data_IF_575684566505
#
_entry.id   IF_575684566505
#
_cell.length_a   1.000
_cell.length_b   1.000
_cell.length_c   1.000
_cell.angle_alpha   90.00
_cell.angle_beta   90.00
_cell.angle_gamma   90.00
#
_symmetry.space_group_name_H-M   'P 1'
#
loop_
_entity.id
_entity.type
_entity.pdbx_description
1 polymer ?
#
# COMPACT_ATOMS: atom_id res chain seq x y z
N UNK A 1 -9.77 22.90 -11.44
CA UNK A 1 -10.47 22.41 -11.14
C UNK A 1 -10.87 22.64 -9.55
N UNK A 2 -11.58 23.31 -8.63
CA UNK A 2 -11.85 23.43 -6.59
C UNK A 2 -12.11 21.72 -6.30
N UNK A 3 -10.72 22.03 -5.73
CA UNK A 3 -11.31 20.52 -4.74
C UNK A 3 -12.39 20.00 -3.90
N UNK A 4 -13.08 21.40 -3.27
CA UNK A 4 -13.66 21.70 -2.64
C UNK A 4 -15.20 21.63 -3.45
N UNK A 5 -15.73 21.38 -4.75
CA UNK A 5 -16.68 21.33 -5.58
C UNK A 5 -16.44 19.66 -6.18
N UNK A 6 -15.48 19.40 -5.76
CA UNK A 6 -15.30 17.66 -6.49
C UNK A 6 -15.95 16.62 -5.28
N UNK A 7 -15.50 17.36 -4.31
CA UNK A 7 -15.57 16.36 -3.37
C UNK A 7 -16.87 17.15 -2.46
N UNK A 8 -17.84 18.12 -2.80
CA UNK A 8 -18.66 17.78 -2.91
C UNK A 8 -19.01 18.68 -0.69
N UNK A 9 -17.53 19.57 -0.64
CA UNK A 9 -17.47 19.98 1.00
C UNK A 9 -18.43 21.03 0.94
N UNK A 10 -18.97 21.41 1.74
CA UNK A 10 -19.91 22.61 2.28
C UNK A 10 -19.03 23.45 3.37
N UNK A 11 -19.17 24.39 2.83
CA UNK A 11 -18.55 25.36 4.34
C UNK A 11 -19.63 26.16 4.70
N UNK A 12 -19.69 26.15 5.81
CA UNK A 12 -20.96 26.92 7.22
C UNK A 12 -20.31 28.19 7.48
N UNK A 13 -20.13 29.37 6.91
CA UNK A 13 -19.90 30.38 6.91
C UNK A 13 -20.14 30.86 8.66
N UNK A 14 -21.55 30.74 8.71
CA UNK A 14 -22.37 31.26 10.20
C UNK A 14 -21.59 30.86 11.61
N UNK A 15 -21.32 29.00 11.11
CA UNK A 15 -21.11 28.74 12.41
C UNK A 15 -19.85 28.48 12.11
N UNK A 16 -18.57 28.77 11.03
CA UNK A 16 -17.49 28.25 11.17
C UNK A 16 -17.29 27.21 11.09
N UNK A 17 -17.61 26.28 10.26
CA UNK A 17 -17.68 24.41 10.07
C UNK A 17 -17.22 24.18 8.82
N UNK A 18 -16.91 23.04 8.06
CA UNK A 18 -16.62 22.39 6.86
C UNK A 18 -17.69 21.12 7.46
N UNK A 19 -18.89 21.10 6.46
CA UNK A 19 -19.81 20.20 6.42
C UNK A 19 -18.71 19.00 4.95
N UNK A 20 -18.37 17.69 5.72
CA UNK A 20 -18.10 16.28 4.49
C UNK A 20 -19.58 15.93 4.31
N UNK A 21 -19.92 15.80 2.96
CA UNK A 21 -20.85 14.79 2.88
C UNK A 21 -20.81 13.38 3.09
N UNK A 22 -21.59 12.54 3.69
CA UNK A 22 -21.68 11.11 4.25
C UNK A 22 -21.60 10.55 2.42
N UNK A 23 -20.54 9.31 2.22
CA UNK A 23 -20.47 8.71 1.06
C UNK A 23 -21.94 8.34 0.68
N UNK A 24 -22.03 7.85 -0.31
CA UNK A 24 -23.42 7.47 -0.76
C UNK A 24 -22.91 6.12 -0.37
N UNK A 25 -23.41 4.92 0.26
CA UNK A 25 -23.03 3.77 0.82
C UNK A 25 -23.34 2.77 -0.43
N UNK A 26 -23.33 3.13 -1.50
CA UNK A 26 -23.13 2.85 -3.07
C UNK A 26 -22.03 2.35 -3.52
N UNK A 27 -20.76 2.66 -2.59
CA UNK A 27 -19.63 2.09 -2.67
C UNK A 27 -19.58 0.41 -2.20
N UNK A 28 -19.97 -0.27 -3.17
CA UNK A 28 -19.43 -1.81 -2.73
C UNK A 28 -17.65 -1.63 -1.60
N UNK A 29 -17.84 -1.15 -1.08
CA UNK A 29 -16.56 -1.52 -0.02
C UNK A 29 -16.36 -2.81 0.25
N UNK A 30 -14.91 -3.47 -0.53
CA UNK A 30 -14.33 -4.71 0.02
C UNK A 30 -14.69 -5.35 1.90
N UNK A 31 -15.38 -6.19 1.64
CA UNK A 31 -15.23 -6.20 3.57
C UNK A 31 -13.97 -6.40 3.86
N UNK A 32 -13.59 -6.43 5.21
CA UNK A 32 -12.43 -6.91 5.92
C UNK A 32 -12.05 -8.34 5.43
N UNK A 33 -12.43 -9.08 4.90
CA UNK A 33 -12.34 -10.55 4.36
C UNK A 33 -12.15 -10.37 3.27
N UNK A 34 -12.91 -10.09 2.32
CA UNK A 34 -12.12 -9.43 1.09
C UNK A 34 -11.45 -8.87 0.67
N UNK A 35 -10.70 -8.01 1.86
CA UNK A 35 -9.48 -7.45 1.58
C UNK A 35 -8.27 -8.44 1.60
N UNK A 36 -8.60 -9.03 3.10
CA UNK A 36 -7.83 -10.16 3.40
C UNK A 36 -7.32 -10.93 2.60
N UNK A 37 -8.72 -11.94 2.17
CA UNK A 37 -8.70 -12.55 0.94
C UNK A 37 -7.70 -12.32 -0.55
N UNK A 38 -8.14 -11.02 -1.06
CA UNK A 38 -7.24 -10.26 -2.18
C UNK A 38 -5.68 -10.41 -2.06
N UNK A 39 -5.63 -9.94 -0.45
CA UNK A 39 -3.84 -9.75 -0.13
C UNK A 39 -3.34 -10.91 -0.05
N UNK A 40 -3.90 -11.91 0.51
CA UNK A 40 -3.15 -13.38 0.65
C UNK A 40 -3.24 -14.07 -0.91
N UNK A 41 -4.10 -13.66 -1.91
CA UNK A 41 -4.12 -14.16 -3.37
C UNK A 41 -2.86 -13.22 -3.80
N UNK A 42 -2.62 -12.14 -3.46
CA UNK A 42 -1.21 -11.17 -4.12
C UNK A 42 -0.48 -11.86 -3.48
N UNK A 43 0.13 -12.10 -2.13
CA UNK A 43 1.06 -12.55 -1.55
C UNK A 43 1.75 -13.98 -2.20
N UNK A 44 0.63 -15.24 -2.35
CA UNK A 44 0.39 -16.00 -3.36
C UNK A 44 1.39 -16.01 -4.28
N UNK A 45 1.25 -15.24 -5.32
CA UNK A 45 1.58 -14.95 -6.24
C UNK A 45 2.79 -14.05 -6.65
N UNK A 46 3.00 -13.20 -5.79
CA UNK A 46 4.73 -12.96 -5.09
C UNK A 46 5.75 -13.65 -5.10
N UNK A 47 5.08 -14.76 -3.50
CA UNK A 47 5.60 -15.92 -3.64
C UNK A 47 6.49 -16.59 -5.27
N UNK A 48 5.06 -17.22 -5.65
CA UNK A 48 5.34 -17.75 -6.52
C UNK A 48 6.08 -17.41 -7.55
N UNK A 49 6.50 -15.99 -8.06
CA UNK A 49 7.06 -15.16 -8.39
C UNK A 49 8.39 -15.08 -8.66
N UNK A 50 8.45 -15.05 -6.78
CA UNK A 50 10.45 -15.12 -6.70
C UNK A 50 10.38 -16.28 -6.54
N UNK A 51 9.96 -17.64 -6.45
CA UNK A 51 10.41 -18.96 -6.71
C UNK A 51 10.47 -19.05 -8.47
N UNK A 52 9.89 -18.45 -9.04
CA UNK A 52 10.58 -18.81 -10.43
C UNK A 52 11.14 -17.98 -10.85
N UNK A 53 11.77 -16.65 -10.27
CA UNK A 53 12.91 -15.83 -10.43
C UNK A 53 14.18 -16.70 -9.45
N UNK A 54 14.00 -17.04 -8.67
CA UNK A 54 15.15 -17.86 -7.79
C UNK A 54 15.36 -19.33 -8.82
N UNK A 55 14.30 -19.79 -9.63
CA UNK A 55 15.04 -21.27 -9.82
C UNK A 55 15.30 -20.58 -12.10
N UNK A 56 15.35 -19.54 -11.79
CA UNK A 56 16.26 -18.88 -13.16
C UNK A 56 17.71 -18.43 -12.62
N UNK A 57 18.24 -18.45 -11.56
CA UNK A 57 19.43 -18.43 -10.74
C UNK A 57 19.70 -16.81 -10.34
N UNK A 58 18.76 -15.95 -10.20
CA UNK A 58 18.48 -14.90 -9.77
C UNK A 58 18.83 -15.23 -8.41
N UNK A 59 19.96 -14.71 -7.63
CA UNK A 59 19.74 -14.77 -5.93
C UNK A 59 19.11 -13.68 -5.49
N UNK A 60 18.48 -14.44 -4.49
CA UNK A 60 17.55 -13.43 -4.08
C UNK A 60 18.01 -12.06 -3.27
N UNK A 61 19.21 -11.82 -3.23
CA UNK A 61 19.81 -10.55 -2.85
C UNK A 61 20.31 -9.40 -4.05
N UNK A 62 20.02 -10.08 -5.63
CA UNK A 62 19.89 -8.80 -6.47
C UNK A 62 18.08 -8.78 -6.57
N UNK A 63 17.16 -9.35 -5.90
CA UNK A 63 15.70 -8.57 -5.82
C UNK A 63 15.62 -6.95 -5.56
N UNK A 64 15.54 -5.63 -6.81
CA UNK A 64 15.80 -4.38 -6.54
C UNK A 64 14.46 -4.13 -5.08
N UNK A 65 13.55 -5.04 -4.90
CA UNK A 65 12.75 -4.53 -3.72
C UNK A 65 13.83 -4.84 -2.25
N UNK A 66 14.69 -6.27 -2.31
CA UNK A 66 15.13 -7.00 -1.17
C UNK A 66 16.18 -6.04 -1.03
N UNK A 67 17.19 -5.03 -2.32
CA UNK A 67 17.92 -4.56 -2.03
C UNK A 67 17.67 -2.75 -1.42
N UNK A 68 16.38 -2.19 -1.70
CA UNK A 68 15.93 -1.25 -1.26
C UNK A 68 15.07 -1.25 0.33
N UNK A 69 14.94 -2.36 0.45
CA UNK A 69 14.38 -2.70 1.66
C UNK A 69 14.73 -1.77 3.01
N UNK A 70 16.35 -2.03 3.17
CA UNK A 70 16.70 -1.07 4.10
C UNK A 70 16.86 0.31 3.93
N UNK A 71 16.74 0.91 2.83
CA UNK A 71 16.57 1.98 2.39
C UNK A 71 14.94 2.52 2.97
N UNK A 72 13.89 1.74 2.58
CA UNK A 72 12.88 2.14 2.90
C UNK A 72 11.94 2.11 3.75
N UNK A 73 12.91 1.17 4.67
CA UNK A 73 12.14 1.09 6.51
C UNK A 73 13.27 0.88 7.10
N UNK A 74 14.33 2.05 7.09
CA UNK A 74 15.54 2.01 7.74
C UNK A 74 15.51 1.91 9.43
N UNK A 75 14.30 1.65 10.40
CA UNK A 75 13.78 1.50 11.80
C UNK A 75 13.29 0.32 12.02
N UNK A 76 12.92 -0.36 10.94
CA UNK A 76 12.96 -1.69 10.98
C UNK A 76 13.60 -3.08 10.67
N UNK A 77 14.89 -2.71 10.31
CA UNK A 77 16.28 -3.46 9.94
C UNK A 77 17.27 -3.21 10.52
N UNK A 78 17.09 -2.46 11.75
CA UNK A 78 18.48 -1.73 12.31
C UNK A 78 19.86 -2.86 12.68
N UNK A 79 19.23 -4.09 12.69
CA UNK A 79 20.26 -4.67 12.92
C UNK A 79 21.24 -5.59 11.71
N UNK A 80 20.62 -5.29 10.37
CA UNK A 80 21.33 -5.34 9.12
C UNK A 80 22.07 -4.80 8.36
N UNK A 81 23.91 -5.09 8.65
CA UNK A 81 24.68 -4.31 7.38
C UNK A 81 23.52 -3.78 5.94
N UNK A 82 23.52 -2.03 6.04
CA UNK A 82 23.09 -1.42 4.71
C UNK A 82 23.85 -2.02 4.09
N UNK A 83 25.32 -2.79 3.76
CA UNK A 83 25.99 -2.94 2.92
C UNK A 83 25.87 -4.56 3.09
N UNK A 84 25.14 -5.48 2.19
CA UNK A 84 25.40 -6.78 1.75
C UNK A 84 26.71 -7.04 0.73
N UNK A 85 27.84 -6.98 1.94
CA UNK A 85 29.15 -7.71 0.50
C UNK A 85 29.40 -9.01 0.64
#
# INVERSE_FOLDING_TARGET
MNWLIFNRVHINCCEKIIVFPKPKEDSQLMSEKDVEESLKEHAEMFVMFASLKLEGGVKMEELLVVCAFPDVFPEDVSDVPLERK
#
